data_IF_982934408483
#
_entry.id   IF_982934408483
#
_cell.length_a   1.000
_cell.length_b   1.000
_cell.length_c   1.000
_cell.angle_alpha   90.00
_cell.angle_beta   90.00
_cell.angle_gamma   90.00
#
_symmetry.space_group_name_H-M   'P 1'
#
loop_
_entity.id
_entity.type
_entity.pdbx_description
1 polymer ?
#
# COMPACT_ATOMS: atom_id res chain seq x y z
N UNK A 1 68.50 -5.25 27.59
CA UNK A 1 68.14 -6.49 27.89
C UNK A 1 67.48 -7.01 26.79
N UNK A 2 68.02 -8.69 27.07
CA UNK A 2 67.64 -9.55 25.97
C UNK A 2 66.21 -10.32 25.97
N UNK A 3 65.92 -10.94 25.21
CA UNK A 3 65.01 -12.41 25.35
C UNK A 3 63.78 -12.21 26.08
N UNK A 4 62.99 -12.95 25.43
CA UNK A 4 62.32 -14.75 25.00
C UNK A 4 60.93 -14.73 24.27
N UNK A 5 60.84 -15.70 23.43
CA UNK A 5 59.78 -16.32 22.88
C UNK A 5 58.56 -16.90 23.59
N UNK A 6 57.40 -16.81 23.12
CA UNK A 6 56.22 -18.11 23.24
C UNK A 6 56.50 -19.79 23.51
N UNK A 7 55.92 -20.32 24.70
CA UNK A 7 54.73 -21.15 23.59
C UNK A 7 53.23 -21.17 24.08
N UNK A 8 52.05 -21.63 23.09
CA UNK A 8 51.08 -22.01 23.16
C UNK A 8 50.43 -23.28 23.65
N UNK A 9 49.54 -23.15 24.32
CA UNK A 9 48.55 -24.70 24.28
C UNK A 9 46.91 -24.36 23.66
N UNK A 10 46.72 -25.29 22.83
CA UNK A 10 45.25 -25.04 22.17
C UNK A 10 44.34 -26.15 23.27
N UNK A 11 43.43 -26.06 23.47
CA UNK A 11 42.32 -27.05 23.70
C UNK A 11 40.71 -25.91 23.46
N UNK A 12 40.37 -26.97 22.02
CA UNK A 12 39.34 -27.07 21.32
C UNK A 12 38.13 -27.21 22.33
N UNK A 13 37.44 -26.58 22.08
CA UNK A 13 35.62 -26.57 22.76
C UNK A 13 34.66 -25.98 21.96
N UNK A 14 34.19 -26.98 21.07
CA UNK A 14 33.04 -26.35 19.81
C UNK A 14 31.63 -26.37 20.74
N UNK A 15 31.18 -25.36 20.60
CA UNK A 15 29.42 -25.70 20.93
C UNK A 15 28.97 -24.37 20.02
N UNK A 16 28.14 -24.76 19.03
CA UNK A 16 27.15 -23.47 18.21
C UNK A 16 25.97 -24.45 18.92
N UNK A 17 24.42 -23.47 18.82
CA UNK A 17 24.04 -22.15 18.09
C UNK A 17 23.20 -21.38 18.99
N UNK A 18 23.10 -19.87 18.87
CA UNK A 18 21.79 -19.24 19.29
C UNK A 18 21.39 -18.04 18.28
N UNK A 19 21.02 -18.36 17.07
CA UNK A 19 20.15 -17.32 15.71
C UNK A 19 19.97 -16.55 16.95
N UNK A 20 20.33 -15.31 16.86
CA UNK A 20 19.26 -13.91 17.28
C UNK A 20 18.46 -13.65 15.95
N UNK A 21 17.02 -13.97 16.17
CA UNK A 21 15.91 -14.03 15.41
C UNK A 21 16.20 -11.96 15.47
N UNK A 22 16.16 -11.18 14.69
CA UNK A 22 16.09 -10.35 14.19
C UNK A 22 14.36 -10.23 14.14
N UNK A 23 13.69 -9.53 15.40
CA UNK A 23 12.54 -9.31 15.27
C UNK A 23 11.80 -8.48 14.17
N UNK A 24 11.26 -9.20 13.03
CA UNK A 24 10.95 -8.12 11.76
C UNK A 24 9.46 -8.09 12.93
N UNK A 25 8.97 -6.36 12.97
CA UNK A 25 7.51 -6.72 13.10
C UNK A 25 6.79 -6.61 11.90
N UNK A 26 6.58 -7.81 11.72
CA UNK A 26 5.33 -7.79 10.94
C UNK A 26 4.04 -7.51 11.34
N UNK A 27 4.10 -6.18 9.99
CA UNK A 27 2.75 -5.69 10.06
C UNK A 27 1.37 -6.44 10.85
N UNK A 28 0.65 -5.29 11.86
CA UNK A 28 0.13 -5.79 12.31
C UNK A 28 -1.30 -5.68 11.91
N UNK A 29 -1.51 -6.14 10.66
CA UNK A 29 -2.47 -6.46 9.55
C UNK A 29 -3.20 -7.88 10.01
N UNK A 30 -4.95 -7.25 10.61
CA UNK A 30 -5.90 -8.13 10.83
C UNK A 30 -5.43 -9.67 11.30
N UNK A 31 -5.51 -10.12 12.64
CA UNK A 31 -5.86 -11.35 13.26
C UNK A 31 -7.08 -11.42 13.37
N UNK A 32 -7.82 -11.75 12.45
CA UNK A 32 -8.91 -12.12 12.16
C UNK A 32 -8.96 -13.43 13.52
N UNK A 33 -10.03 -12.95 14.58
CA UNK A 33 -9.56 -13.92 15.87
C UNK A 33 -10.21 -14.99 15.51
N UNK A 34 -9.82 -16.08 15.29
CA UNK A 34 -10.05 -17.35 14.97
C UNK A 34 -9.35 -18.73 15.68
N UNK A 35 -9.12 -18.24 16.82
CA UNK A 35 -7.99 -18.49 17.74
C UNK A 35 -8.56 -18.58 19.24
N UNK A 36 -8.42 -19.47 20.06
CA UNK A 36 -8.58 -18.46 21.51
C UNK A 36 -6.65 -19.26 22.49
N UNK A 37 -6.67 -18.38 23.35
CA UNK A 37 -5.57 -19.22 24.11
C UNK A 37 -5.98 -19.60 25.76
N UNK A 38 -5.91 -20.46 26.04
CA UNK A 38 -6.37 -20.99 27.10
C UNK A 38 -6.02 -20.43 28.54
N UNK A 39 -6.34 -20.97 30.18
CA UNK A 39 -5.47 -19.81 30.97
C UNK A 39 -3.92 -20.67 31.05
N UNK A 40 -3.65 -21.49 30.43
CA UNK A 40 -2.32 -22.16 30.13
C UNK A 40 -1.47 -22.02 29.33
N UNK A 41 -1.42 -20.77 28.36
CA UNK A 41 -1.13 -20.36 27.38
C UNK A 41 -1.50 -21.08 25.76
N UNK A 42 -1.98 -22.03 25.64
CA UNK A 42 -1.87 -23.01 24.80
C UNK A 42 -3.27 -22.11 23.24
N UNK A 43 -2.88 -22.31 22.53
CA UNK A 43 -3.50 -21.86 21.22
C UNK A 43 -4.23 -22.89 21.08
N UNK A 44 -5.34 -22.84 20.96
CA UNK A 44 -6.85 -23.73 20.25
C UNK A 44 -7.17 -22.98 19.20
N UNK A 45 -7.26 -23.62 17.83
CA UNK A 45 -7.55 -23.60 16.73
C UNK A 45 -8.80 -23.42 16.45
N UNK A 46 -9.78 -22.60 15.71
CA UNK A 46 -11.08 -22.59 15.56
C UNK A 46 -11.57 -22.54 14.48
N UNK A 47 -10.61 -22.17 13.31
CA UNK A 47 -10.34 -22.59 11.93
C UNK A 47 -11.71 -23.13 11.73
N UNK A 48 -12.28 -24.11 12.12
CA UNK A 48 -13.07 -25.10 11.99
C UNK A 48 -14.84 -24.76 12.27
N UNK A 49 -14.85 -23.88 12.44
CA UNK A 49 -16.21 -23.55 13.29
C UNK A 49 -16.25 -21.88 13.22
N UNK A 50 -14.86 -21.37 12.71
CA UNK A 50 -15.32 -19.79 12.23
C UNK A 50 -16.16 -20.04 10.73
N UNK A 51 -17.06 -18.77 10.41
CA UNK A 51 -17.72 -18.58 9.47
C UNK A 51 -16.08 -18.60 8.62
N UNK A 52 -15.92 -19.39 7.51
CA UNK A 52 -14.82 -19.37 6.35
C UNK A 52 -15.57 -17.76 6.04
N UNK A 53 -13.94 -17.26 5.80
CA UNK A 53 -13.44 -15.71 5.46
C UNK A 53 -14.38 -15.83 4.03
N UNK A 54 -15.27 -15.25 3.70
CA UNK A 54 -15.84 -15.04 2.65
C UNK A 54 -14.56 -14.65 1.82
N UNK A 55 -14.16 -15.32 0.35
CA UNK A 55 -12.50 -14.97 -0.22
C UNK A 55 -13.44 -13.53 -0.03
N UNK A 56 -13.25 -12.24 0.65
CA UNK A 56 -13.30 -10.88 -0.15
C UNK A 56 -13.02 -10.76 -1.37
N UNK A 57 -14.01 -10.50 -2.59
CA UNK A 57 -13.35 -10.22 -3.64
C UNK A 57 -12.50 -9.26 -3.13
N UNK A 58 -11.18 -9.22 -3.73
CA UNK A 58 -10.20 -8.40 -3.24
C UNK A 58 -9.88 -8.09 -4.85
N UNK A 59 -10.94 -7.04 -5.28
CA UNK A 59 -10.86 -6.97 -6.58
C UNK A 59 -9.88 -6.08 -5.83
N UNK A 60 -8.66 -6.20 -7.33
CA UNK A 60 -7.23 -5.99 -7.55
C UNK A 60 -7.67 -4.50 -7.49
N UNK A 61 -7.65 -3.55 -7.03
CA UNK A 61 -7.50 -2.43 -6.75
C UNK A 61 -6.30 -1.90 -8.05
N UNK A 62 -6.71 -1.41 -8.77
CA UNK A 62 -5.69 -0.66 -10.03
C UNK A 62 -4.40 0.05 -9.25
N UNK A 63 -3.59 -0.10 -9.70
CA UNK A 63 -2.18 0.51 -8.75
C UNK A 63 -2.29 2.05 -9.54
N UNK A 64 -2.30 2.68 -8.72
CA UNK A 64 -2.72 4.33 -8.60
C UNK A 64 -1.09 5.12 -8.77
N UNK A 65 -0.98 6.17 -9.98
CA UNK A 65 0.15 7.24 -9.73
C UNK A 65 -0.04 8.09 -9.21
N UNK A 66 0.97 8.43 -8.64
CA UNK A 66 1.32 9.27 -7.37
C UNK A 66 2.43 10.08 -7.59
N UNK A 67 2.41 11.05 -6.89
CA UNK A 67 3.24 12.07 -6.62
C UNK A 67 3.19 13.53 -5.68
N UNK A 68 3.20 15.05 -6.08
CA UNK A 68 3.37 15.63 -5.25
C UNK A 68 2.09 16.26 -4.82
N UNK A 69 0.67 15.96 -5.74
CA UNK A 69 -0.30 16.37 -5.87
C UNK A 69 -0.58 14.63 -6.37
N UNK A 70 -2.00 14.17 -5.28
CA UNK A 70 -2.53 13.16 -5.92
C UNK A 70 -3.80 13.57 -5.26
N UNK A 71 -5.10 13.60 -6.07
CA UNK A 71 -6.34 13.20 -5.76
C UNK A 71 -6.90 12.09 -6.22
N UNK A 72 -7.82 11.51 -5.11
CA UNK A 72 -8.26 10.11 -5.59
C UNK A 72 -9.90 10.12 -5.18
N UNK A 73 -10.60 9.87 -6.19
CA UNK A 73 -12.03 9.75 -6.08
C UNK A 73 -12.83 8.33 -6.12
N UNK A 74 -13.41 7.88 -5.03
CA UNK A 74 -13.91 6.49 -4.91
C UNK A 74 -15.63 6.18 -4.53
N UNK A 75 -16.27 5.99 -5.27
CA UNK A 75 -17.85 5.64 -4.97
C UNK A 75 -18.39 4.58 -4.88
N UNK A 76 -19.41 4.39 -4.57
CA UNK A 76 -20.01 2.61 -4.31
C UNK A 76 -21.37 2.41 -5.00
N UNK A 77 -21.43 3.13 -6.64
CA UNK A 77 -22.81 2.78 -6.91
C UNK A 77 -21.72 2.66 -8.33
N UNK A 78 -22.42 2.46 -9.57
CA UNK A 78 -22.21 2.36 -10.88
C UNK A 78 -22.24 3.70 -11.85
N UNK A 79 -22.67 4.95 -10.90
CA UNK A 79 -23.12 5.89 -11.84
C UNK A 79 -21.74 6.14 -12.22
N UNK A 80 -21.31 7.14 -13.58
CA UNK A 80 -19.74 7.56 -13.80
C UNK A 80 -20.21 9.21 -13.62
N UNK A 81 -19.07 8.94 -12.49
CA UNK A 81 -18.34 10.35 -12.07
C UNK A 81 -17.06 10.96 -12.94
N UNK A 82 -17.19 12.10 -12.99
CA UNK A 82 -15.97 12.92 -13.57
C UNK A 82 -14.98 13.27 -12.85
N UNK A 83 -14.45 13.46 -12.45
CA UNK A 83 -13.63 14.57 -11.65
C UNK A 83 -12.36 15.29 -12.88
N UNK A 84 -12.68 17.16 -11.77
CA UNK A 84 -12.00 18.01 -12.26
C UNK A 84 -11.27 18.45 -11.79
N UNK A 85 -9.54 18.36 -12.01
CA UNK A 85 -8.50 19.33 -11.01
C UNK A 85 -8.02 20.13 -11.92
N UNK A 86 -8.26 21.45 -11.46
CA UNK A 86 -7.77 22.81 -12.26
C UNK A 86 -6.66 23.18 -11.33
N UNK A 87 -5.27 22.88 -11.95
CA UNK A 87 -3.98 23.54 -11.50
C UNK A 87 -3.93 25.11 -11.34
N UNK A 88 -3.10 25.80 -10.84
CA UNK A 88 -2.52 27.11 -10.40
C UNK A 88 -1.98 28.32 -11.83
N UNK A 89 -1.56 27.27 -12.70
CA UNK A 89 -1.65 27.84 -14.42
C UNK A 89 -3.17 27.98 -14.93
N UNK A 90 -4.08 27.53 -14.22
CA UNK A 90 -5.50 27.24 -15.32
C UNK A 90 -5.73 26.21 -16.06
N UNK A 91 -5.00 25.36 -16.01
CA UNK A 91 -5.21 23.89 -16.43
C UNK A 91 -6.06 22.98 -15.76
N UNK A 92 -6.59 22.05 -16.64
CA UNK A 92 -7.50 20.91 -16.01
C UNK A 92 -7.49 20.15 -16.79
N UNK A 93 -7.43 19.21 -15.72
CA UNK A 93 -6.98 17.77 -15.81
C UNK A 93 -8.47 16.78 -15.82
N UNK A 94 -9.16 16.19 -16.92
CA UNK A 94 -10.59 15.61 -16.42
C UNK A 94 -10.29 14.76 -17.44
N UNK A 95 -11.76 13.85 -17.99
CA UNK A 95 -11.61 12.50 -18.61
C UNK A 95 -11.44 12.65 -20.12
N UNK A 96 -11.62 14.22 -20.50
CA UNK A 96 -11.61 14.23 -22.07
C UNK A 96 -10.15 15.42 -22.37
N UNK A 97 -9.66 15.54 -20.99
CA UNK A 97 -8.05 16.24 -20.83
C UNK A 97 -7.61 15.69 -20.00
N UNK A 98 -6.90 14.17 -20.19
CA UNK A 98 -6.45 13.30 -18.96
C UNK A 98 -4.92 13.61 -19.00
N UNK A 99 -3.87 14.48 -19.70
CA UNK A 99 -3.11 15.04 -19.45
C UNK A 99 -2.71 16.47 -19.59
N UNK A 100 -2.08 17.26 -18.60
CA UNK A 100 -1.88 18.71 -19.28
C UNK A 100 -0.37 19.13 -19.42
N UNK A 101 0.16 20.29 -19.78
CA UNK A 101 1.49 20.66 -19.42
C UNK A 101 2.25 20.84 -18.50
N UNK A 102 1.63 21.15 -16.90
CA UNK A 102 1.98 21.34 -16.05
C UNK A 102 2.28 19.68 -15.22
N UNK A 103 1.98 18.67 -15.99
CA UNK A 103 2.79 17.47 -15.33
C UNK A 103 1.00 16.77 -14.68
N UNK A 104 0.38 17.00 -14.31
CA UNK A 104 -0.98 16.54 -14.18
C UNK A 104 -1.42 15.34 -14.95
N UNK A 105 -2.18 14.24 -14.72
CA UNK A 105 -2.34 13.63 -15.55
C UNK A 105 -3.42 12.52 -14.56
N UNK A 106 -4.59 11.86 -15.58
CA UNK A 106 -5.78 11.26 -14.97
C UNK A 106 -5.29 9.79 -15.60
N UNK A 107 -5.40 8.73 -14.70
CA UNK A 107 -4.20 7.44 -15.13
C UNK A 107 -5.86 6.02 -14.78
N UNK A 108 -6.86 7.03 -13.97
CA UNK A 108 -7.76 5.97 -13.78
C UNK A 108 -9.05 6.55 -14.24
N UNK A 109 -10.12 6.17 -14.98
CA UNK A 109 -11.50 6.83 -14.57
C UNK A 109 -12.29 5.74 -14.90
N UNK A 110 -13.12 4.97 -14.05
CA UNK A 110 -13.96 3.75 -13.59
C UNK A 110 -15.04 4.03 -14.20
N UNK A 111 -16.41 3.35 -14.40
CA UNK A 111 -17.36 3.54 -15.13
C UNK A 111 -17.74 4.52 -16.15
N UNK A 112 -16.47 4.65 -16.91
CA UNK A 112 -16.28 5.92 -18.13
C UNK A 112 -17.26 5.45 -19.26
N UNK A 113 -18.32 6.30 -19.84
CA UNK A 113 -19.26 6.15 -20.74
C UNK A 113 -20.57 5.02 -20.49
N UNK A 114 -20.57 4.21 -18.63
CA UNK A 114 -20.84 3.56 -19.00
C UNK A 114 -21.01 2.09 -19.14
N UNK A 115 -20.11 1.97 -20.00
CA UNK A 115 -19.49 0.65 -20.29
C UNK A 115 -19.13 -0.54 -19.52
N UNK A 116 -17.43 -0.85 -19.05
CA UNK A 116 -17.67 -1.87 -17.75
C UNK A 116 -17.64 -1.36 -16.33
N UNK A 117 -19.08 -0.79 -16.02
CA UNK A 117 -19.32 -0.69 -14.60
C UNK A 117 -18.82 -1.51 -13.52
N UNK A 118 -18.34 -0.71 -12.42
CA UNK A 118 -18.12 -1.23 -11.02
C UNK A 118 -19.00 -0.30 -10.10
N UNK A 119 -18.94 -1.55 -9.12
CA UNK A 119 -19.71 -1.01 -7.76
C UNK A 119 -18.55 -0.20 -6.73
N UNK A 120 -16.95 -0.79 -6.81
CA UNK A 120 -16.25 0.07 -6.65
C UNK A 120 -15.08 0.93 -7.49
N UNK A 121 -16.00 1.84 -7.80
CA UNK A 121 -14.94 2.58 -8.55
C UNK A 121 -13.95 3.80 -8.16
N UNK A 122 -13.09 3.66 -9.23
CA UNK A 122 -11.93 5.29 -8.77
C UNK A 122 -11.46 5.65 -9.63
N UNK A 123 -11.64 6.86 -9.19
CA UNK A 123 -10.92 7.82 -10.08
C UNK A 123 -9.90 8.17 -9.50
N UNK A 124 -8.52 8.57 -10.38
CA UNK A 124 -7.26 9.19 -10.07
C UNK A 124 -6.22 10.08 -10.84
N UNK A 125 -6.66 11.24 -10.60
CA UNK A 125 -5.57 12.51 -10.77
C UNK A 125 -4.47 12.82 -9.87
N UNK A 126 -3.05 12.86 -10.66
CA UNK A 126 -1.90 13.03 -10.13
C UNK A 126 -0.81 14.06 -11.27
N UNK A 127 0.05 14.85 -10.37
CA UNK A 127 1.29 15.31 -10.99
C UNK A 127 2.43 14.22 -10.49
N UNK A 128 3.23 13.90 -11.09
CA UNK A 128 4.78 13.22 -10.77
C UNK A 128 5.30 14.26 -9.89
N UNK A 129 6.27 13.02 -9.04
CA UNK A 129 7.20 13.74 -8.24
C UNK A 129 8.11 15.09 -8.83
N UNK A 130 8.38 16.06 -8.41
CA UNK A 130 8.79 17.76 -8.85
C UNK A 130 7.97 18.60 -10.08
N UNK A 131 6.94 17.66 -10.49
CA UNK A 131 5.99 18.28 -11.33
C UNK A 131 5.12 19.07 -11.20
N UNK A 132 4.51 18.97 -10.00
CA UNK A 132 3.66 19.98 -9.64
C UNK A 132 3.80 21.86 -9.66
N UNK A 133 2.69 22.43 -10.25
CA UNK A 133 3.16 24.05 -10.00
C UNK A 133 2.98 24.21 -8.59
N UNK A 134 3.62 25.01 -7.85
CA UNK A 134 3.37 25.59 -6.43
C UNK A 134 1.83 26.94 -6.93
N UNK A 135 0.91 26.44 -5.87
CA UNK A 135 -0.66 27.70 -5.53
C UNK A 135 -1.44 26.51 -5.27
N UNK A 136 -2.66 27.28 -5.95
CA UNK A 136 -3.74 26.58 -5.78
C UNK A 136 -4.47 25.72 -6.82
N UNK A 137 -5.33 24.59 -5.80
CA UNK A 137 -5.61 23.47 -6.73
C UNK A 137 -7.30 23.46 -6.46
N UNK A 138 -7.92 23.74 -7.83
CA UNK A 138 -9.70 23.65 -7.54
C UNK A 138 -10.09 21.84 -8.03
N UNK A 139 -11.13 21.67 -6.75
CA UNK A 139 -11.72 20.36 -7.74
C UNK A 139 -13.00 20.38 -7.76
N UNK A 140 -13.03 20.09 -8.63
CA UNK A 140 -15.15 19.68 -8.89
C UNK A 140 -15.07 17.94 -9.66
N UNK A 141 -16.52 17.27 -9.36
CA UNK A 141 -17.18 16.17 -9.26
C UNK A 141 -18.43 16.51 -9.71
#
# INVERSE_FOLDING_TARGET
MLKFLRPALILSAALLPLLGDSYTPASAQERQGCFMVNDIGQLIDLSAICPSAVPVQIAEQPTLGTGDIQVTLRWTSTDDLDMAVTDPDGQIVTYFNPSVASGGQLDVDANAGCGETTSSPIENIFWPPSEAPEGEYAIEI
#
